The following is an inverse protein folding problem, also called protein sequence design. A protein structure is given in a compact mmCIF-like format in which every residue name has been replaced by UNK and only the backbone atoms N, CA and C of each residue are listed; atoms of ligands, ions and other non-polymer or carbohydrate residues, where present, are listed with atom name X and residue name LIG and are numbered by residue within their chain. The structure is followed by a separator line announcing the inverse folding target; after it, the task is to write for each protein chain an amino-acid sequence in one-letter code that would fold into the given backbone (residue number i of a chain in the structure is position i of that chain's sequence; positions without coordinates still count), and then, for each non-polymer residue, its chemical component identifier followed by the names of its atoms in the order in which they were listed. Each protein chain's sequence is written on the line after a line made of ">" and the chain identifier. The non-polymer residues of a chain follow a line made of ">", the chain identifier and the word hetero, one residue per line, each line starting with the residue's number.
data_IF_921291116713
#
_entry.id   IF_921291116713
#
_cell.length_a   1.000
_cell.length_b   1.000
_cell.length_c   1.000
_cell.angle_alpha   90.00
_cell.angle_beta   90.00
_cell.angle_gamma   90.00
#
_symmetry.space_group_name_H-M   'P 1'
#
loop_
_entity.id
_entity.type
_entity.pdbx_description
1 polymer ?
#
# COMPACT_ATOMS: atom_id res chain seq x y z
N UNK A 1 58.80 -10.43 24.08
CA UNK A 1 58.30 -9.11 24.74
C UNK A 1 57.81 -8.62 23.21
N UNK A 2 56.89 -8.62 22.47
CA UNK A 2 56.33 -7.79 21.20
C UNK A 2 55.23 -6.76 21.29
N UNK A 3 55.23 -5.57 21.99
CA UNK A 3 54.37 -4.67 22.30
C UNK A 3 53.36 -4.29 20.74
N UNK A 4 52.50 -4.85 20.93
CA UNK A 4 50.86 -4.62 19.49
C UNK A 4 50.93 -3.04 20.00
N UNK A 5 51.16 -2.63 19.32
CA UNK A 5 50.35 -0.88 19.32
C UNK A 5 48.77 -1.00 18.89
N UNK A 6 48.09 -0.69 19.34
CA UNK A 6 46.52 -0.39 19.09
C UNK A 6 46.28 1.09 18.08
N UNK A 7 46.25 0.83 17.48
CA UNK A 7 45.55 1.69 16.11
C UNK A 7 44.17 2.06 16.85
N UNK A 8 44.00 3.54 17.12
CA UNK A 8 42.74 3.73 17.59
C UNK A 8 41.59 3.45 15.70
N UNK A 9 40.64 2.68 15.85
CA UNK A 9 40.05 3.18 14.33
C UNK A 9 39.08 4.35 14.68
N UNK A 10 39.74 5.22 13.41
CA UNK A 10 39.06 6.65 13.04
C UNK A 10 37.36 5.88 12.93
N UNK A 11 36.68 7.30 13.53
CA UNK A 11 35.03 6.92 14.03
C UNK A 11 34.55 6.89 12.03
N UNK A 12 33.69 5.84 11.89
CA UNK A 12 32.56 5.46 10.86
C UNK A 12 32.00 6.77 10.83
N UNK A 13 31.93 7.48 9.74
CA UNK A 13 30.70 8.54 9.65
C UNK A 13 29.67 7.74 9.61
N UNK A 14 28.92 7.65 10.53
CA UNK A 14 27.09 6.81 10.11
C UNK A 14 26.78 7.97 9.23
N UNK A 15 26.59 7.07 8.25
CA UNK A 15 25.63 7.57 7.06
C UNK A 15 24.26 7.63 7.50
N UNK A 16 23.73 8.91 7.96
CA UNK A 16 22.75 8.54 8.29
C UNK A 16 21.61 7.87 7.30
N UNK A 17 20.76 6.93 7.76
CA UNK A 17 19.88 6.22 6.79
C UNK A 17 18.66 6.66 6.49
N UNK A 18 18.75 7.55 5.19
CA UNK A 18 17.88 8.46 4.91
C UNK A 18 16.62 7.74 4.00
N UNK A 19 16.94 6.87 3.71
CA UNK A 19 15.71 5.53 3.27
C UNK A 19 14.11 5.78 4.15
N UNK A 20 14.39 5.77 5.23
CA UNK A 20 13.21 5.98 5.82
C UNK A 20 12.55 7.55 6.46
N UNK A 21 13.45 8.22 6.18
CA UNK A 21 12.96 10.09 6.37
C UNK A 21 12.18 10.14 5.65
N UNK A 22 10.83 11.33 5.20
CA UNK A 22 10.21 11.76 4.73
C UNK A 22 10.85 12.74 4.28
N UNK A 23 11.81 12.70 3.45
CA UNK A 23 12.28 13.94 2.42
C UNK A 23 12.26 13.47 0.98
N UNK A 24 12.49 14.98 0.11
CA UNK A 24 12.40 14.35 -1.22
C UNK A 24 13.40 15.49 -1.73
N UNK A 25 13.34 15.27 -3.52
CA UNK A 25 14.03 15.38 -4.30
C UNK A 25 13.47 15.66 -5.82
N UNK A 26 13.16 16.91 -6.51
CA UNK A 26 13.68 17.50 -7.65
C UNK A 26 14.45 17.34 -8.11
N UNK A 27 14.86 15.96 -8.85
CA UNK A 27 16.46 15.74 -9.70
C UNK A 27 16.21 16.37 -11.05
N UNK A 28 17.36 16.37 -11.30
CA UNK A 28 17.63 16.77 -12.90
C UNK A 28 18.13 15.95 -13.64
N UNK A 29 18.14 15.76 -14.46
CA UNK A 29 17.99 14.71 -15.69
C UNK A 29 16.81 14.04 -16.47
N UNK A 30 16.73 12.44 -17.07
CA UNK A 30 15.63 12.47 -17.38
C UNK A 30 15.23 11.13 -16.88
N UNK A 31 13.91 10.61 -17.42
CA UNK A 31 13.46 9.28 -16.50
C UNK A 31 14.45 8.05 -16.55
N UNK A 32 15.07 7.39 -17.60
CA UNK A 32 16.12 6.56 -17.73
C UNK A 32 16.95 6.28 -17.26
N UNK A 33 17.30 7.71 -16.45
CA UNK A 33 18.26 7.94 -15.77
C UNK A 33 18.04 7.57 -13.99
N UNK A 34 16.66 7.87 -13.42
CA UNK A 34 16.46 7.61 -12.32
C UNK A 34 16.15 5.92 -11.93
N UNK A 35 15.60 5.49 -10.68
CA UNK A 35 15.77 4.42 -10.20
C UNK A 35 14.64 3.48 -11.04
N UNK A 36 13.39 4.03 -10.92
CA UNK A 36 12.32 3.10 -11.75
C UNK A 36 12.51 3.43 -13.26
N UNK A 37 13.33 4.22 -13.87
CA UNK A 37 13.46 4.12 -15.19
C UNK A 37 14.58 3.06 -15.85
N UNK A 38 15.24 3.06 -15.09
CA UNK A 38 16.15 2.07 -15.12
C UNK A 38 15.31 0.56 -14.53
N UNK A 39 14.70 0.64 -13.64
CA UNK A 39 13.92 -0.70 -13.83
C UNK A 39 12.63 -0.84 -14.77
N UNK A 40 12.16 0.44 -15.37
CA UNK A 40 11.36 -0.09 -16.81
C UNK A 40 12.51 -0.36 -17.65
N UNK A 41 13.84 0.26 -17.63
CA UNK A 41 14.70 -0.40 -18.83
C UNK A 41 14.76 -1.98 -18.68
N UNK A 42 14.95 -2.19 -17.92
CA UNK A 42 15.33 -3.60 -17.76
C UNK A 42 14.19 -4.94 -17.80
N UNK A 43 13.37 -4.11 -17.55
CA UNK A 43 12.17 -5.08 -17.69
C UNK A 43 12.17 -4.76 -19.34
N UNK A 44 11.44 -3.97 -19.81
CA UNK A 44 11.99 -4.09 -21.35
C UNK A 44 12.82 -5.04 -22.21
N UNK A 45 13.87 -5.05 -21.82
CA UNK A 45 15.26 -6.02 -21.92
C UNK A 45 14.61 -7.27 -21.54
N UNK A 46 14.03 -7.31 -20.20
CA UNK A 46 13.84 -8.90 -20.47
C UNK A 46 12.83 -9.44 -21.37
N UNK A 47 11.71 -8.36 -21.47
CA UNK A 47 10.73 -8.91 -22.09
C UNK A 47 11.40 -9.14 -23.99
N UNK A 48 11.84 -8.09 -24.37
CA UNK A 48 12.46 -8.37 -25.46
C UNK A 48 13.75 -9.84 -25.61
N UNK A 49 14.03 -10.31 -24.59
CA UNK A 49 14.68 -11.49 -24.66
C UNK A 49 13.88 -12.62 -24.41
N UNK A 50 12.71 -12.97 -23.60
CA UNK A 50 12.03 -13.47 -23.37
C UNK A 50 10.67 -13.75 -24.44
N UNK A 51 10.65 -12.79 -24.85
CA UNK A 51 9.25 -13.10 -25.75
C UNK A 51 8.69 -14.22 -26.37
N UNK A 52 9.81 -14.69 -26.94
CA UNK A 52 9.55 -16.12 -27.65
C UNK A 52 9.09 -17.21 -26.37
N UNK A 53 8.86 -17.04 -25.67
CA UNK A 53 8.78 -18.12 -24.55
C UNK A 53 7.65 -17.64 -23.35
N UNK A 54 7.19 -18.62 -22.62
CA UNK A 54 6.31 -18.00 -21.57
C UNK A 54 7.27 -17.56 -20.23
N UNK A 55 6.85 -16.54 -19.45
CA UNK A 55 7.40 -15.88 -18.70
C UNK A 55 6.64 -15.69 -17.35
N UNK A 56 7.25 -15.27 -16.08
CA UNK A 56 6.58 -14.57 -15.60
C UNK A 56 7.76 -13.30 -14.82
N UNK A 57 7.27 -11.81 -14.88
CA UNK A 57 8.35 -10.79 -14.98
C UNK A 57 7.11 -9.71 -13.97
N UNK A 58 8.57 -10.14 -12.43
CA UNK A 58 8.08 -8.82 -11.38
C UNK A 58 8.34 -7.70 -11.33
N UNK A 59 8.00 -6.73 -11.87
CA UNK A 59 8.88 -5.41 -11.80
C UNK A 59 8.64 -4.59 -10.64
N UNK A 60 9.41 -4.27 -9.71
CA UNK A 60 9.00 -3.78 -8.80
C UNK A 60 9.89 -2.08 -8.38
N UNK A 61 8.50 -1.46 -9.04
CA UNK A 61 8.71 0.58 -8.94
C UNK A 61 9.43 0.72 -7.53
N UNK A 62 9.52 1.46 -6.99
CA UNK A 62 10.60 1.89 -5.90
C UNK A 62 9.93 3.06 -5.42
N UNK A 63 9.62 3.93 -6.45
CA UNK A 63 8.17 5.04 -6.11
C UNK A 63 6.60 4.40 -5.87
N UNK A 64 5.98 5.35 -4.85
CA UNK A 64 6.69 6.67 -4.55
C UNK A 64 7.46 6.42 -3.05
N UNK A 65 8.07 5.55 -2.60
CA UNK A 65 8.93 5.40 -1.47
C UNK A 65 9.76 6.64 -1.16
N UNK A 66 9.76 6.73 0.02
CA UNK A 66 10.93 7.79 0.11
C UNK A 66 12.20 7.13 0.60
N UNK A 67 13.08 9.01 -0.07
CA UNK A 67 12.87 9.98 -0.52
C UNK A 67 12.27 10.07 -1.52
N UNK A 68 11.30 10.82 -1.51
CA UNK A 68 10.13 11.07 -2.57
C UNK A 68 11.56 12.11 -4.00
N UNK A 69 11.79 10.76 -4.81
CA UNK A 69 12.60 11.94 -5.46
C UNK A 69 12.44 11.11 -7.43
N UNK A 70 11.87 12.37 -8.17
CA UNK A 70 10.79 12.28 -9.37
C UNK A 70 11.91 13.32 -10.23
N UNK A 71 12.17 13.62 -11.66
CA UNK A 71 12.88 14.47 -12.39
C UNK A 71 11.78 16.17 -12.21
N UNK A 72 12.21 16.66 -12.53
CA UNK A 72 11.44 18.68 -11.81
C UNK A 72 10.46 18.41 -12.58
N UNK A 73 10.48 18.14 -14.14
CA UNK A 73 9.19 18.16 -14.80
C UNK A 73 8.15 17.47 -14.48
N UNK A 74 8.02 16.46 -13.63
CA UNK A 74 6.87 15.94 -12.44
C UNK A 74 6.38 16.56 -11.28
N UNK A 75 7.32 17.61 -10.67
CA UNK A 75 6.88 18.56 -9.39
C UNK A 75 6.01 19.43 -10.13
N UNK A 76 6.12 20.27 -11.85
CA UNK A 76 5.95 21.13 -12.32
C UNK A 76 4.11 20.79 -12.45
N UNK A 77 4.30 19.92 -12.92
CA UNK A 77 2.81 19.39 -12.95
C UNK A 77 1.72 19.43 -12.20
N UNK A 78 2.05 19.92 -10.77
CA UNK A 78 1.86 20.09 -9.44
C UNK A 78 1.43 21.64 -8.91
N UNK A 79 0.31 22.23 -8.71
CA UNK A 79 0.59 23.16 -8.30
C UNK A 79 0.42 23.31 -6.48
N UNK A 80 1.70 24.08 -5.97
CA UNK A 80 1.81 23.27 -4.41
C UNK A 80 0.25 24.13 -3.55
N UNK A 81 -0.09 25.39 -4.33
CA UNK A 81 -0.84 26.07 -3.84
C UNK A 81 -2.32 25.60 -3.82
N UNK A 82 -2.87 24.43 -4.18
CA UNK A 82 -3.71 24.01 -4.84
C UNK A 82 -4.10 22.75 -4.02
N UNK A 83 -2.81 22.41 -3.38
CA UNK A 83 -3.14 21.20 -2.02
C UNK A 83 -3.70 21.75 -0.77
N UNK A 84 -5.19 21.05 -0.85
CA UNK A 84 -6.03 21.20 0.25
C UNK A 84 -5.20 19.79 1.37
N UNK A 85 -4.83 20.26 2.87
CA UNK A 85 -4.67 19.87 3.73
C UNK A 85 -6.19 18.87 4.45
N UNK A 86 -6.26 17.91 5.09
CA UNK A 86 -7.02 17.39 5.93
C UNK A 86 -7.01 18.52 6.88
N UNK A 87 -8.27 18.85 7.60
CA UNK A 87 -9.07 19.74 8.76
C UNK A 87 -8.54 18.74 9.83
N UNK A 88 -7.95 18.71 11.00
CA UNK A 88 -8.06 18.37 11.96
C UNK A 88 -7.60 18.93 12.96
N UNK A 89 -8.38 18.31 14.26
CA UNK A 89 -8.58 19.08 15.21
C UNK A 89 -7.73 18.00 16.45
N UNK A 90 -7.78 18.53 17.51
CA UNK A 90 -6.96 17.85 18.99
C UNK A 90 -8.54 16.47 19.27
N UNK A 91 -9.49 17.28 19.18
CA UNK A 91 -10.32 16.52 19.57
C UNK A 91 -10.74 15.36 18.57
N UNK A 92 -10.29 15.05 17.72
CA UNK A 92 -10.18 14.10 16.40
C UNK A 92 -9.07 13.10 17.07
N UNK A 93 -7.96 13.83 17.29
CA UNK A 93 -7.20 12.47 18.12
C UNK A 93 -7.32 12.24 19.31
N UNK A 94 -8.26 12.79 20.22
CA UNK A 94 -8.83 12.04 21.41
C UNK A 94 -9.42 11.18 21.54
N UNK A 95 -10.33 11.38 20.53
CA UNK A 95 -11.50 10.45 20.04
C UNK A 95 -10.96 8.90 19.82
N UNK A 96 -9.44 8.38 19.29
CA UNK A 96 -9.58 7.49 19.05
C UNK A 96 -8.51 6.78 20.25
N UNK A 97 -8.02 5.70 20.13
CA UNK A 97 -7.18 4.92 20.91
C UNK A 97 -5.80 5.25 20.47
N UNK A 98 -4.94 5.44 21.58
CA UNK A 98 -3.42 5.70 21.29
C UNK A 98 -2.75 5.02 20.75
N UNK A 99 -2.60 3.44 20.79
CA UNK A 99 -2.90 2.37 19.73
C UNK A 99 -2.96 2.68 18.39
N UNK A 100 -4.01 3.21 18.04
CA UNK A 100 -4.16 3.74 16.65
C UNK A 100 -2.82 4.51 16.12
N UNK A 101 -1.94 5.51 16.98
CA UNK A 101 -1.54 6.63 16.50
C UNK A 101 0.36 5.56 16.65
N UNK A 102 0.51 4.95 16.93
CA UNK A 102 1.12 4.39 17.40
C UNK A 102 2.67 4.39 16.08
N UNK A 103 2.43 4.90 15.09
CA UNK A 103 3.13 5.20 13.94
C UNK A 103 3.72 6.76 13.90
N UNK A 104 3.13 7.40 14.52
CA UNK A 104 2.88 8.57 14.79
C UNK A 104 4.68 9.49 14.83
N UNK A 105 5.32 10.27 14.10
CA UNK A 105 6.73 10.73 14.39
C UNK A 105 6.61 12.21 14.59
N UNK A 106 7.71 12.48 15.70
CA UNK A 106 7.23 14.23 16.26
C UNK A 106 7.90 14.86 15.46
N UNK A 107 8.92 14.52 14.30
CA UNK A 107 9.49 14.95 13.52
C UNK A 107 8.60 15.52 12.32
N UNK A 108 7.53 14.47 12.17
CA UNK A 108 6.72 14.78 10.87
C UNK A 108 5.10 15.41 11.18
N UNK A 109 4.91 15.27 12.52
CA UNK A 109 3.81 16.22 13.49
C UNK A 109 4.53 17.51 13.50
N UNK A 110 5.79 17.58 13.77
CA UNK A 110 6.47 19.29 13.47
C UNK A 110 6.27 20.31 12.69
N UNK A 111 6.11 19.14 11.11
CA UNK A 111 6.16 19.79 10.25
C UNK A 111 4.91 21.66 10.05
N UNK A 112 5.22 21.99 9.09
CA UNK A 112 4.62 22.83 9.30
C UNK A 112 3.19 23.07 7.85
N UNK A 113 2.38 23.52 7.50
CA UNK A 113 1.77 23.64 6.34
C UNK A 113 2.23 23.69 5.18
N UNK A 114 2.73 24.48 4.50
CA UNK A 114 3.73 24.45 3.35
C UNK A 114 4.84 23.19 3.33
N UNK A 115 5.31 22.51 4.09
CA UNK A 115 6.43 22.38 4.20
C UNK A 115 5.20 20.68 3.95
N UNK A 116 4.00 20.36 4.94
CA UNK A 116 3.14 19.28 4.50
C UNK A 116 2.56 19.49 2.99
N UNK A 117 2.08 20.45 2.57
CA UNK A 117 1.99 20.17 1.01
C UNK A 117 2.92 20.19 0.00
N UNK A 118 4.56 20.63 0.17
CA UNK A 118 5.11 20.28 -0.95
C UNK A 118 5.53 18.86 -0.55
N UNK A 119 5.63 18.09 0.41
CA UNK A 119 5.69 16.75 0.65
C UNK A 119 4.75 16.19 0.25
N UNK A 120 4.00 16.22 -0.24
CA UNK A 120 2.35 16.16 -0.92
C UNK A 120 2.35 15.70 -2.88
N UNK A 121 2.60 17.10 -2.64
CA UNK A 121 3.63 17.36 -4.36
C UNK A 121 4.52 16.40 -4.46
N UNK A 122 5.55 16.48 -3.87
CA UNK A 122 6.36 15.70 -3.97
C UNK A 122 6.24 14.04 -4.38
N UNK A 123 5.51 13.30 -3.51
CA UNK A 123 4.83 12.31 -3.59
C UNK A 123 3.93 11.85 -4.61
N UNK A 124 3.08 13.04 -5.44
CA UNK A 124 2.24 12.98 -6.50
C UNK A 124 3.20 13.06 -7.53
N UNK A 125 4.39 13.87 -7.51
CA UNK A 125 4.94 13.98 -8.26
C UNK A 125 6.23 12.61 -8.72
N UNK A 126 6.00 11.48 -7.88
CA UNK A 126 7.15 10.50 -7.64
C UNK A 126 6.15 9.44 -8.04
N UNK A 127 4.70 9.52 -7.80
CA UNK A 127 3.78 8.57 -8.43
C UNK A 127 3.20 8.55 -10.15
N UNK A 128 3.45 10.02 -10.55
CA UNK A 128 3.20 10.05 -12.24
C UNK A 128 4.58 9.86 -13.03
N UNK A 129 5.77 10.15 -12.41
CA UNK A 129 6.87 9.61 -13.05
C UNK A 129 7.01 8.31 -13.24
N UNK A 130 6.29 7.59 -11.85
CA UNK A 130 6.29 5.89 -11.79
C UNK A 130 5.54 5.59 -13.08
N UNK A 131 4.20 6.41 -12.97
CA UNK A 131 2.63 5.65 -14.08
C UNK A 131 3.94 6.23 -15.69
N UNK A 132 4.76 6.81 -15.58
CA UNK A 132 5.22 7.02 -16.94
C UNK A 132 6.13 5.79 -16.77
N UNK A 133 7.28 5.66 -16.26
CA UNK A 133 7.49 3.86 -16.42
C UNK A 133 6.94 3.00 -16.40
N UNK A 134 5.56 2.82 -15.99
CA UNK A 134 5.01 1.77 -16.43
C UNK A 134 4.58 1.75 -18.09
N UNK A 135 4.17 2.86 -18.17
CA UNK A 135 3.66 2.81 -19.44
C UNK A 135 5.19 2.40 -20.15
N UNK A 136 5.93 3.08 -20.32
CA UNK A 136 7.06 1.99 -20.80
C UNK A 136 7.02 0.91 -21.17
N UNK A 137 6.65 -0.06 -19.90
CA UNK A 137 6.80 -1.03 -20.19
C UNK A 137 5.50 -2.15 -20.85
N UNK A 138 4.47 -1.51 -20.58
CA UNK A 138 3.57 -1.35 -21.42
C UNK A 138 3.69 -1.40 -22.89
N UNK A 139 3.86 0.09 -23.43
CA UNK A 139 4.37 0.22 -24.57
C UNK A 139 5.09 -0.77 -25.04
N UNK A 140 5.86 -1.46 -24.36
CA UNK A 140 7.01 -2.87 -24.90
C UNK A 140 6.10 -4.28 -25.31
N UNK A 141 4.98 -4.00 -24.57
CA UNK A 141 4.16 -5.45 -24.46
C UNK A 141 3.41 -5.13 -25.59
N UNK A 142 2.92 -4.04 -26.14
CA UNK A 142 2.35 -3.35 -27.38
C UNK A 142 3.21 -3.88 -28.84
N UNK A 143 4.61 -2.90 -28.20
CA UNK A 143 5.56 -2.91 -29.50
C UNK A 143 5.69 -4.78 -29.86
N UNK A 144 5.80 -5.37 -28.67
CA UNK A 144 6.53 -7.19 -28.80
C UNK A 144 5.07 -7.75 -29.43
N UNK A 145 4.19 -7.34 -29.62
CA UNK A 145 2.49 -8.12 -29.99
C UNK A 145 2.48 -9.05 -28.74
N UNK A 146 2.56 -8.79 -27.03
CA UNK A 146 3.06 -9.84 -26.19
C UNK A 146 1.14 -9.19 -25.33
N UNK A 147 0.59 -8.00 -25.87
CA UNK A 147 -0.34 -7.75 -24.97
C UNK A 147 -1.72 -8.50 -24.95
N UNK A 148 -1.80 -9.24 -25.74
CA UNK A 148 -3.05 -10.29 -26.16
C UNK A 148 -3.22 -11.57 -25.68
N UNK A 149 -1.67 -11.69 -24.74
CA UNK A 149 -1.53 -12.72 -24.55
C UNK A 149 -0.72 -13.00 -23.07
N UNK A 150 -0.58 -11.83 -22.73
CA UNK A 150 -0.16 -11.38 -21.22
C UNK A 150 -0.83 -10.77 -20.31
N UNK A 151 -1.01 -11.49 -19.33
CA UNK A 151 -1.56 -10.91 -17.49
C UNK A 151 -1.08 -10.23 -17.12
N UNK A 152 -1.53 -8.54 -16.82
CA UNK A 152 -0.68 -7.86 -15.83
C UNK A 152 -1.77 -7.15 -14.61
N UNK A 153 -1.06 -7.83 -13.54
CA UNK A 153 -1.18 -7.09 -12.67
C UNK A 153 -0.52 -5.87 -11.73
N UNK A 154 -1.00 -4.91 -11.34
CA UNK A 154 -0.78 -3.79 -10.93
C UNK A 154 -1.24 -3.31 -9.49
N UNK A 155 -0.32 -3.53 -8.57
CA UNK A 155 -0.86 -3.06 -7.28
C UNK A 155 0.12 -2.57 -6.41
N UNK A 156 -0.14 -2.36 -5.04
CA UNK A 156 0.46 -1.77 -3.72
C UNK A 156 1.26 -2.60 -3.34
N UNK A 157 2.06 -2.87 -2.33
CA UNK A 157 2.05 -3.62 -1.08
C UNK A 157 1.97 -3.12 0.33
N UNK A 158 1.34 -2.07 0.10
CA UNK A 158 0.87 -1.01 1.26
C UNK A 158 -0.09 0.58 0.47
N UNK A 159 -1.02 0.93 1.78
CA UNK A 159 -1.18 2.50 1.28
C UNK A 159 -0.16 3.28 1.77
N UNK A 160 -0.69 4.87 1.73
CA UNK A 160 0.65 5.33 2.41
C UNK A 160 -0.66 6.66 2.82
N UNK A 161 -0.10 7.55 4.05
CA UNK A 161 -0.96 8.54 4.80
C UNK A 161 -0.40 9.87 4.46
N UNK A 162 -0.73 10.59 3.95
CA UNK A 162 -0.67 11.86 3.49
C UNK A 162 -1.52 12.94 4.17
N UNK A 163 -0.64 13.09 5.72
CA UNK A 163 -1.53 13.87 6.65
C UNK A 163 -2.89 13.58 6.88
N UNK A 164 -3.24 12.35 6.41
CA UNK A 164 -4.68 11.98 7.38
C UNK A 164 -4.11 11.67 8.48
N UNK A 165 -5.55 11.85 9.90
CA UNK A 165 -4.93 11.66 11.44
C UNK A 165 -4.28 12.11 11.80
N UNK A 166 -3.40 13.02 10.95
CA UNK A 166 -2.27 13.82 11.69
C UNK A 166 -0.65 12.35 11.07
N UNK A 167 -0.94 11.35 10.62
CA UNK A 167 -0.07 10.60 9.97
C UNK A 167 0.44 10.53 9.13
N UNK A 168 1.62 10.39 9.19
CA UNK A 168 2.71 9.56 7.68
C UNK A 168 2.91 8.74 7.33
N UNK A 169 3.54 8.28 6.16
CA UNK A 169 3.79 6.69 5.72
C UNK A 169 2.88 6.00 5.97
N UNK A 170 2.80 4.48 6.52
CA UNK A 170 2.37 3.66 6.60
C UNK A 170 2.51 2.97 8.00
N UNK A 171 2.27 1.66 8.29
CA UNK A 171 2.20 0.81 9.25
C UNK A 171 0.80 1.39 10.34
N UNK A 172 -0.41 1.45 9.79
CA UNK A 172 -1.17 1.76 10.74
C UNK A 172 -2.71 0.83 10.10
N UNK A 173 -3.67 0.56 10.75
CA UNK A 173 -5.11 0.12 10.29
C UNK A 173 -6.09 0.94 9.70
N UNK A 174 -5.63 2.28 9.87
CA UNK A 174 -6.53 2.75 8.54
C UNK A 174 -6.52 2.73 7.42
N UNK A 175 -7.69 2.84 6.46
CA UNK A 175 -7.71 2.50 5.00
C UNK A 175 -6.48 3.25 4.32
N UNK A 176 -6.21 4.42 4.89
CA UNK A 176 -5.07 4.77 3.92
C UNK A 176 -3.84 4.34 3.82
N UNK A 177 -3.59 3.40 4.86
CA UNK A 177 -2.40 2.51 5.01
C UNK A 177 -2.57 1.27 4.47
N UNK A 178 -3.95 0.72 4.31
CA UNK A 178 -4.33 -1.03 4.55
C UNK A 178 -4.52 -0.94 2.99
N UNK A 179 -5.30 -0.19 2.17
CA UNK A 179 -6.06 -0.13 1.18
C UNK A 179 -5.14 -0.16 -0.07
N UNK A 180 -5.06 -0.60 -0.53
CA UNK A 180 -4.11 -0.47 -2.34
C UNK A 180 -4.56 -0.50 -3.45
N UNK A 181 -4.54 0.03 -4.64
CA UNK A 181 -5.07 0.13 -5.62
C UNK A 181 -4.19 -1.80 -6.09
N UNK A 182 -5.47 -2.28 -7.01
CA UNK A 182 -5.22 -3.77 -7.52
C UNK A 182 -5.82 -3.73 -9.11
N UNK A 183 -5.45 -3.23 -9.72
CA UNK A 183 -5.90 -3.63 -11.71
C UNK A 183 -5.14 -4.92 -12.03
N UNK A 184 -6.51 -5.92 -12.56
CA UNK A 184 -5.81 -6.97 -13.19
C UNK A 184 -6.15 -6.93 -14.47
N UNK A 185 -5.27 -6.75 -15.55
CA UNK A 185 -5.55 -7.13 -16.88
C UNK A 185 -5.38 -8.42 -17.39
N UNK A 186 -6.80 -9.18 -17.65
CA UNK A 186 -6.84 -10.32 -18.62
C UNK A 186 -7.45 -10.14 -19.56
N UNK A 187 -6.68 -10.67 -20.55
CA UNK A 187 -6.58 -10.69 -21.66
C UNK A 187 -8.22 -11.21 -22.56
N UNK A 188 -9.04 -10.53 -22.75
CA UNK A 188 -10.57 -11.59 -23.40
C UNK A 188 -11.36 -11.57 -21.82
N UNK A 189 -11.28 -11.28 -21.20
CA UNK A 189 -12.25 -11.37 -19.35
C UNK A 189 -13.48 -10.31 -20.20
N UNK A 190 -14.25 -11.05 -19.43
CA UNK A 190 -15.64 -10.39 -19.81
C UNK A 190 -15.85 -9.58 -18.82
N UNK A 191 -14.68 -8.72 -17.58
CA UNK A 191 -14.76 -7.96 -17.07
C UNK A 191 -14.28 -7.04 -17.11
N UNK A 192 -13.41 -7.14 -19.09
CA UNK A 192 -12.61 -6.22 -18.75
C UNK A 192 -12.92 -4.54 -18.61
N UNK A 193 -12.28 -3.37 -18.27
CA UNK A 193 -13.08 -2.14 -18.26
C UNK A 193 -14.09 -2.10 -17.29
N UNK A 194 -14.09 -2.93 -16.24
CA UNK A 194 -15.14 -2.60 -14.98
C UNK A 194 -14.48 -3.01 -13.42
N UNK A 195 -15.09 -2.32 -12.83
CA UNK A 195 -14.85 -2.19 -11.30
C UNK A 195 -15.42 -3.10 -10.62
N UNK A 196 -14.74 -3.59 -9.50
CA UNK A 196 -15.70 -4.60 -8.36
C UNK A 196 -15.58 -3.72 -7.03
N UNK A 197 -16.13 -3.25 -6.18
CA UNK A 197 -16.42 -2.81 -4.81
C UNK A 197 -16.13 -3.93 -3.96
N UNK A 198 -16.37 -5.50 -4.02
CA UNK A 198 -15.99 -6.62 -3.17
C UNK A 198 -14.60 -6.49 -2.25
N UNK A 199 -14.99 -7.53 -1.20
CA UNK A 199 -13.45 -6.66 -0.60
C UNK A 199 -12.13 -8.03 -0.89
N UNK A 200 -11.23 -8.03 -1.33
CA UNK A 200 -9.93 -8.00 -1.86
C UNK A 200 -8.67 -8.07 -1.07
N UNK A 201 -7.89 -9.19 -1.11
CA UNK A 201 -6.33 -9.04 -0.09
C UNK A 201 -5.61 -9.67 -0.85
N UNK A 202 -3.93 -9.18 -0.53
CA UNK A 202 -3.07 -9.51 -1.70
C UNK A 202 -2.91 -10.86 -1.61
N UNK A 203 -3.43 -11.68 -0.86
CA UNK A 203 -2.65 -12.63 -0.72
C UNK A 203 -3.61 -13.83 -1.70
N UNK A 204 -4.95 -13.11 -2.37
CA UNK A 204 -5.81 -14.00 -3.23
C UNK A 204 -5.00 -13.55 -4.70
N UNK A 205 -3.25 -12.82 -5.09
CA UNK A 205 -2.86 -12.59 -6.16
C UNK A 205 -2.03 -14.13 -6.62
N UNK A 206 -2.01 -14.48 -5.70
CA UNK A 206 -0.81 -15.83 -6.20
C UNK A 206 -2.07 -16.63 -6.05
N UNK A 207 -3.13 -17.46 -5.79
CA UNK A 207 -3.78 -18.25 -5.64
C UNK A 207 -4.71 -17.87 -7.62
N UNK A 208 -5.03 -16.69 -7.55
CA UNK A 208 -5.66 -16.38 -8.85
C UNK A 208 -4.80 -16.36 -10.38
N UNK A 209 -3.30 -15.76 -9.81
CA UNK A 209 -2.20 -16.42 -10.68
C UNK A 209 -2.33 -17.76 -11.18
N UNK A 210 -2.03 -18.25 -10.33
CA UNK A 210 -1.81 -20.24 -10.95
C UNK A 210 -2.84 -20.73 -11.33
N UNK A 211 -4.75 -20.24 -10.98
CA UNK A 211 -6.01 -20.49 -11.36
C UNK A 211 -5.87 -19.89 -12.89
N UNK A 212 -5.79 -19.09 -13.44
CA UNK A 212 -5.70 -18.30 -14.31
C UNK A 212 -4.24 -18.73 -15.38
N UNK A 213 -2.95 -19.39 -14.80
CA UNK A 213 -2.16 -20.55 -15.71
C UNK A 213 -2.07 -21.74 -16.06
N UNK A 214 -3.36 -22.04 -14.88
CA UNK A 214 -3.48 -23.37 -15.32
C UNK A 214 -2.67 -24.57 -14.69
N UNK A 215 -2.06 -23.76 -13.50
CA UNK A 215 -0.96 -24.20 -12.84
C UNK A 215 -2.00 -24.90 -11.39
N UNK A 216 -1.35 -25.65 -10.49
CA UNK A 216 -1.86 -26.14 -9.37
C UNK A 216 -1.00 -25.59 -8.58
N UNK A 217 -2.34 -24.84 -7.46
CA UNK A 217 -1.65 -24.38 -6.02
C UNK A 217 -1.83 -24.76 -5.33
N UNK A 218 -0.84 -24.93 -4.23
CA UNK A 218 -1.38 -25.69 -3.32
C UNK A 218 -2.63 -25.49 -1.97
N UNK A 219 -2.74 -26.49 -1.69
CA UNK A 219 -4.18 -26.62 -0.09
C UNK A 219 -3.86 -25.96 0.89
N UNK A 220 -2.82 -24.74 1.20
CA UNK A 220 -2.68 -24.57 2.58
C UNK A 220 -2.79 -23.14 2.17
N UNK A 221 -3.50 -22.52 1.23
CA UNK A 221 -3.32 -21.21 1.21
C UNK A 221 -4.33 -20.36 1.54
N UNK A 222 -4.43 -19.40 2.37
CA UNK A 222 -5.54 -18.74 2.72
C UNK A 222 -6.21 -17.41 2.03
N UNK A 223 -5.36 -16.88 0.59
CA UNK A 223 -6.29 -16.59 -0.87
C UNK A 223 -6.98 -17.42 -1.66
N UNK A 224 -8.05 -16.62 -2.05
CA UNK A 224 -9.22 -16.91 -2.70
C UNK A 224 -8.47 -16.73 -4.62
N UNK A 225 -9.32 -17.60 -5.19
CA UNK A 225 -8.80 -17.36 -6.77
C UNK A 225 -10.25 -15.81 -6.69
N UNK A 226 -9.51 -14.71 -7.31
CA UNK A 226 -10.45 -13.51 -8.13
C UNK A 226 -10.87 -14.00 -9.33
N UNK A 227 -10.50 -15.07 -9.91
CA UNK A 227 -11.08 -15.18 -11.42
C UNK A 227 -12.88 -15.18 -11.17
N UNK A 228 -13.22 -15.84 -10.50
CA UNK A 228 -15.31 -15.56 -10.61
C UNK A 228 -15.02 -14.43 -10.22
N UNK A 229 -14.31 -13.23 -10.08
CA UNK A 229 -14.85 -11.52 -9.87
C UNK A 229 -14.36 -11.04 -11.44
N UNK A 230 -13.31 -11.81 -12.17
CA UNK A 230 -12.57 -10.91 -13.56
C UNK A 230 -13.52 -11.67 -14.40
N UNK A 231 -14.19 -12.84 -14.46
CA UNK A 231 -14.95 -13.19 -15.44
C UNK A 231 -16.51 -12.57 -14.90
N UNK A 232 -16.91 -12.03 -13.91
CA UNK A 232 -18.35 -11.47 -13.79
C UNK A 232 -17.93 -10.05 -12.65
N UNK A 233 -17.63 -9.48 -12.69
CA UNK A 233 -17.27 -7.88 -12.23
C UNK A 233 -18.87 -7.66 -10.71
N UNK A 234 -19.63 -8.13 -10.69
CA UNK A 234 -20.59 -8.26 -9.64
C UNK A 234 -20.55 -9.61 -8.57
N UNK A 235 -19.75 -10.18 -9.02
CA UNK A 235 -19.60 -11.56 -8.09
C UNK A 235 -18.73 -11.17 -7.06
N UNK A 236 -18.63 -11.70 -5.98
CA UNK A 236 -18.03 -11.72 -4.74
C UNK A 236 -17.21 -12.83 -4.63
N UNK A 237 -15.92 -13.00 -4.23
CA UNK A 237 -15.35 -14.43 -3.14
C UNK A 237 -15.01 -14.48 -1.93
N UNK A 238 -15.43 -13.26 -1.27
CA UNK A 238 -15.37 -13.10 0.12
C UNK A 238 -15.93 -11.87 0.68
N UNK A 239 -16.50 -11.74 1.98
CA UNK A 239 -17.48 -11.36 2.81
C UNK A 239 -16.37 -10.16 3.10
N UNK A 240 -15.30 -10.33 3.60
CA UNK A 240 -14.04 -9.33 4.05
C UNK A 240 -12.67 -9.54 3.86
N UNK A 241 -12.23 -8.55 4.47
CA UNK A 241 -10.43 -8.62 4.29
C UNK A 241 -10.11 -7.79 5.59
N UNK A 242 -8.64 -9.10 5.78
CA UNK A 242 -8.12 -8.35 6.91
C UNK A 242 -6.71 -8.15 6.86
N UNK A 243 -6.74 -7.46 8.08
CA UNK A 243 -5.38 -6.58 8.26
C UNK A 243 -4.77 -6.43 9.73
N UNK A 244 -3.37 -7.56 9.68
CA UNK A 244 -2.91 -7.36 10.52
C UNK A 244 -1.18 -6.38 10.60
N UNK A 245 -0.97 -5.62 12.20
CA UNK A 245 0.08 -4.60 11.91
C UNK A 245 0.77 -5.27 13.26
N UNK A 246 1.93 -5.25 13.53
CA UNK A 246 2.92 -5.28 14.89
C UNK A 246 3.40 -4.23 14.93
N UNK A 247 3.46 -3.52 16.57
CA UNK A 247 4.07 -2.73 17.02
C UNK A 247 4.70 -2.80 18.43
N UNK A 248 5.82 -2.60 18.63
CA UNK A 248 6.67 -2.95 19.31
C UNK A 248 5.80 -4.90 20.50
N UNK A 249 5.65 -4.52 21.25
CA UNK A 249 4.86 -5.95 21.93
C UNK A 249 3.63 -6.27 21.86
N UNK A 250 2.71 -5.49 21.01
CA UNK A 250 1.52 -5.66 20.59
C UNK A 250 0.95 -5.84 19.34
N UNK A 251 -0.44 -6.36 19.35
CA UNK A 251 -0.70 -6.59 18.41
C UNK A 251 -2.00 -5.76 17.59
N UNK A 252 -2.14 -5.46 16.75
CA UNK A 252 -3.71 -4.89 15.85
C UNK A 252 -3.83 -5.54 14.50
N UNK A 253 -5.00 -5.82 15.05
CA UNK A 253 -6.00 -6.50 13.68
C UNK A 253 -6.97 -5.61 12.78
N UNK A 254 -7.27 -6.03 11.82
CA UNK A 254 -8.36 -4.90 11.32
C UNK A 254 -9.43 -6.10 9.95
N UNK A 255 -10.64 -6.19 10.31
CA UNK A 255 -11.48 -6.65 9.10
C UNK A 255 -12.39 -5.11 8.69
N UNK A 256 -12.10 -5.68 7.39
CA UNK A 256 -12.88 -4.75 6.58
C UNK A 256 -14.17 -5.38 5.52
N UNK A 257 -15.56 -5.16 6.00
CA UNK A 257 -16.30 -5.45 4.88
C UNK A 257 -16.89 -4.39 4.03
N UNK A 258 -17.38 -4.54 3.09
CA UNK A 258 -18.46 -4.01 2.20
C UNK A 258 -18.61 -2.48 3.32
N UNK A 259 -19.37 -2.03 4.28
CA UNK A 259 -19.51 -1.38 5.03
C UNK A 259 -18.84 -0.91 5.90
N UNK A 260 -18.50 -1.68 6.89
CA UNK A 260 -17.68 -1.50 8.24
C UNK A 260 -16.36 -1.67 8.65
N UNK A 261 -15.66 -0.87 9.09
CA UNK A 261 -13.98 -1.64 9.19
C UNK A 261 -14.01 -1.27 11.08
N UNK A 262 -13.99 -2.66 11.51
CA UNK A 262 -13.66 -3.10 12.87
C UNK A 262 -11.93 -3.28 13.00
N UNK A 263 -11.80 -2.32 14.46
CA UNK A 263 -9.80 -2.74 14.54
C UNK A 263 -10.25 -2.84 16.20
N UNK A 264 -9.26 -4.05 16.18
CA UNK A 264 -8.85 -4.42 17.78
C UNK A 264 -7.18 -4.54 17.77
N UNK A 265 -6.95 -3.30 19.22
CA UNK A 265 -5.38 -3.51 19.42
C UNK A 265 -5.35 -4.62 20.83
N UNK A 266 -4.46 -5.39 20.74
CA UNK A 266 -4.07 -6.06 21.98
C UNK A 266 -5.33 -6.48 22.85
N UNK A 267 -6.03 -7.40 21.71
CA UNK A 267 -7.22 -8.18 22.24
C UNK A 267 -8.51 -7.25 22.49
N UNK A 268 -8.29 -6.38 22.51
CA UNK A 268 -9.11 -5.06 23.08
C UNK A 268 -8.88 -4.41 24.61
N UNK A 269 -7.38 -4.49 24.64
CA UNK A 269 -6.60 -4.41 26.32
C UNK A 269 -6.33 -2.94 25.85
N UNK A 270 -5.89 -2.20 24.04
CA UNK A 270 -5.25 -1.26 24.17
C UNK A 270 -6.38 -0.39 23.06
N UNK A 271 -7.59 -0.89 23.26
CA UNK A 271 -8.60 -0.45 22.56
C UNK A 271 -9.47 -0.51 21.22
N UNK A 272 -10.94 -0.38 20.69
CA UNK A 272 -11.26 -0.75 19.48
C UNK A 272 -11.59 0.05 18.79
N UNK A 273 -11.76 0.13 17.18
CA UNK A 273 -12.32 0.93 16.49
C UNK A 273 -13.17 0.43 15.48
N UNK A 274 -14.84 1.08 15.25
CA UNK A 274 -15.51 0.92 14.41
C UNK A 274 -15.75 2.12 13.81
N UNK A 275 -15.76 1.98 12.43
CA UNK A 275 -16.11 2.64 11.14
C UNK A 275 -17.36 2.11 10.46
N UNK A 276 -18.17 3.20 10.10
CA UNK A 276 -19.27 3.10 8.85
C UNK A 276 -18.78 3.82 7.66
N UNK A 277 -18.05 3.03 7.14
CA UNK A 277 -16.88 3.43 5.42
C UNK A 277 -18.00 3.94 4.50
N UNK A 278 -19.41 4.25 4.57
CA UNK A 278 -20.32 4.23 4.17
C UNK A 278 -20.19 5.73 4.19
N UNK A 279 -20.61 6.02 5.47
CA UNK A 279 -21.51 7.64 6.30
C UNK A 279 -19.65 8.81 6.12
N UNK A 280 -18.48 7.67 6.76
CA UNK A 280 -17.47 8.09 7.08
C UNK A 280 -16.18 7.36 6.68
N UNK A 281 -16.10 7.46 5.55
CA UNK A 281 -14.99 7.14 4.28
C UNK A 281 -13.56 7.43 4.81
N UNK A 282 -13.28 8.63 5.68
CA UNK A 282 -12.33 9.06 6.55
C UNK A 282 -12.20 8.66 7.89
N UNK A 283 -13.16 7.54 8.41
CA UNK A 283 -12.33 6.99 9.90
C UNK A 283 -12.43 8.05 10.60
N UNK A 284 -13.53 9.28 10.89
CA UNK A 284 -12.95 9.91 11.74
C UNK A 284 -13.93 10.10 12.64
N UNK A 285 -14.87 9.33 12.80
CA UNK A 285 -15.90 9.00 13.96
C UNK A 285 -15.66 7.57 14.77
N UNK A 286 -15.41 7.38 15.70
CA UNK A 286 -15.01 5.67 16.34
C UNK A 286 -16.86 5.49 16.97
N UNK A 287 -17.44 4.37 16.11
CA UNK A 287 -18.72 3.91 16.70
C UNK A 287 -18.59 2.48 17.64
N UNK A 288 -17.80 2.44 17.91
CA UNK A 288 -17.30 1.43 18.83
C UNK A 288 -17.56 1.30 20.06
N UNK A 289 -17.94 2.34 20.73
CA UNK A 289 -18.72 2.51 22.06
C UNK A 289 -19.94 2.96 22.03
N UNK A 290 -20.74 3.50 20.94
CA UNK A 290 -21.70 3.82 20.41
C UNK A 290 -23.10 3.16 20.78
N UNK A 291 -24.12 3.96 21.07
CA UNK A 291 -25.28 2.90 21.18
C UNK A 291 -25.70 2.66 19.65
N UNK A 292 -26.20 1.50 19.62
CA UNK A 292 -27.08 0.90 18.44
C UNK A 292 -26.10 0.16 17.83
N UNK A 293 -24.71 0.16 17.90
CA UNK A 293 -23.56 -0.81 17.39
C UNK A 293 -23.00 -1.75 17.91
N UNK A 294 -23.77 -2.35 19.32
CA UNK A 294 -23.18 -3.09 19.97
C UNK A 294 -22.87 -4.78 19.36
N UNK A 295 -24.43 -5.39 18.35
CA UNK A 295 -24.39 -5.81 17.64
C UNK A 295 -23.63 -5.91 16.69
N UNK A 296 -23.27 -5.12 15.53
CA UNK A 296 -22.55 -5.33 14.68
C UNK A 296 -20.88 -5.28 15.49
N UNK A 297 -20.54 -4.65 16.38
CA UNK A 297 -18.69 -4.79 17.05
C UNK A 297 -18.82 -6.35 17.44
N UNK A 298 -20.06 -6.93 17.92
CA UNK A 298 -19.63 -8.39 18.51
C UNK A 298 -19.54 -9.54 17.38
N UNK A 299 -20.31 -9.27 16.31
CA UNK A 299 -20.51 -10.38 15.04
C UNK A 299 -18.81 -9.86 14.45
N UNK A 300 -18.14 -8.43 14.41
CA UNK A 300 -17.15 -8.64 13.51
C UNK A 300 -16.07 -8.88 14.26
N UNK A 301 -16.16 -8.60 15.79
CA UNK A 301 -14.86 -9.10 16.89
C UNK A 301 -15.16 -10.30 16.48
N UNK A 302 -15.82 -11.56 16.86
CA UNK A 302 -16.10 -13.01 16.86
C UNK A 302 -15.22 -13.03 15.42
N UNK A 303 -15.83 -12.30 13.84
CA UNK A 303 -15.20 -12.89 12.65
C UNK A 303 -13.79 -12.60 12.70
N UNK A 304 -13.11 -11.47 13.35
CA UNK A 304 -11.68 -11.07 13.43
C UNK A 304 -10.98 -12.10 14.09
N UNK A 305 -11.58 -12.63 15.45
CA UNK A 305 -10.69 -13.24 16.39
C UNK A 305 -10.76 -14.80 15.31
N UNK A 306 -11.80 -15.29 14.72
CA UNK A 306 -11.76 -16.64 14.35
C UNK A 306 -10.57 -16.49 13.35
N UNK A 307 -10.70 -15.36 12.17
CA UNK A 307 -9.26 -15.79 11.54
C UNK A 307 -8.15 -15.57 11.95
N UNK A 308 -7.82 -14.81 13.17
CA UNK A 308 -6.50 -14.42 14.06
C UNK A 308 -6.00 -15.81 14.49
N UNK A 309 -7.02 -16.77 14.80
CA UNK A 309 -6.91 -17.87 15.34
C UNK A 309 -6.18 -18.88 14.17
N UNK A 310 -6.81 -19.32 13.45
CA UNK A 310 -6.71 -19.66 11.71
C UNK A 310 -5.44 -19.28 11.35
N UNK A 311 -4.93 -18.18 11.38
CA UNK A 311 -3.72 -18.31 10.58
C UNK A 311 -2.58 -18.54 11.71
N UNK A 312 -2.96 -19.25 12.76
CA UNK A 312 -2.03 -20.10 13.22
C UNK A 312 -1.26 -19.47 14.16
N UNK A 313 -1.93 -18.48 15.07
CA UNK A 313 -1.28 -17.49 15.96
C UNK A 313 -1.96 -17.78 17.18
#
# INVERSE_FOLDING_TARGET
>A
MVRRRFRAREPREVAARVGGTLSWLAAEGADPEQTDGLGATAAVSLLEEYKDRPFFLAVGFYRPHTPYVSPKRYFDEYDVDEIELPALSRADRERLPPAAYASAKKEQEAMSDDLRREAIRAYWASITFMDAQLGRVLDALDRLGLTDNTIVVMTSDHGYHMYQHGLWQKMSLFENSAHVPLIVSLPRAAGRGKSNAGPVELVDIYPTLADLCGLPAPDYLDGTSLRPVLDGPSKSVKEAAFTQVRRGDFDGYSIRTSRWRYTLWDDGHKGEQLYDMQSDPGEMTNLAAGPGHAQTVARLKAQLQNYAKRSGK
#
